data_IF_646914025249
#
_entry.id   IF_646914025249
#
_cell.length_a   1.000
_cell.length_b   1.000
_cell.length_c   1.000
_cell.angle_alpha   90.00
_cell.angle_beta   90.00
_cell.angle_gamma   90.00
#
_symmetry.space_group_name_H-M   'P 1'
#
loop_
_entity.id
_entity.type
_entity.pdbx_description
1 polymer ?
#
# COMPACT_ATOMS: atom_id res chain seq x y z
N UNK A 1 -25.02 -35.34 47.36
CA UNK A 1 -24.09 -34.46 47.93
C UNK A 1 -23.93 -33.84 46.37
N UNK A 2 -24.46 -33.04 45.41
CA UNK A 2 -23.94 -32.63 44.12
C UNK A 2 -22.89 -31.65 44.14
N UNK A 3 -21.89 -31.66 43.32
CA UNK A 3 -20.78 -30.50 43.78
C UNK A 3 -20.83 -29.48 42.47
N UNK A 4 -20.43 -28.04 43.25
CA UNK A 4 -21.32 -27.04 42.88
C UNK A 4 -19.64 -26.41 41.66
N UNK A 5 -19.75 -26.67 40.51
CA UNK A 5 -19.29 -25.67 39.49
C UNK A 5 -19.49 -26.05 38.10
N UNK A 6 -21.00 -25.08 37.68
CA UNK A 6 -21.40 -24.73 36.54
C UNK A 6 -21.29 -23.04 36.25
N UNK A 7 -20.46 -22.97 35.67
CA UNK A 7 -20.93 -21.86 35.48
C UNK A 7 -19.36 -21.03 35.16
N UNK A 8 -18.43 -21.40 33.82
CA UNK A 8 -17.32 -20.61 33.29
C UNK A 8 -18.11 -20.36 31.94
N UNK A 9 -18.34 -18.92 32.23
CA UNK A 9 -19.32 -18.24 30.84
C UNK A 9 -17.90 -18.44 30.00
N UNK A 10 -18.29 -18.51 28.51
CA UNK A 10 -17.66 -18.82 27.52
C UNK A 10 -17.37 -17.16 27.80
N UNK A 11 -15.99 -16.62 27.60
CA UNK A 11 -15.61 -15.19 27.25
C UNK A 11 -15.93 -14.45 25.90
N UNK A 12 -16.77 -13.55 25.25
CA UNK A 12 -17.01 -13.67 23.81
C UNK A 12 -15.79 -13.29 23.15
N UNK A 13 -15.93 -13.92 22.00
CA UNK A 13 -14.86 -13.60 21.06
C UNK A 13 -14.65 -12.29 20.19
N UNK A 14 -15.24 -11.29 21.11
CA UNK A 14 -14.55 -10.00 20.70
C UNK A 14 -13.22 -9.61 20.91
N UNK A 15 -12.00 -10.47 21.39
CA UNK A 15 -10.83 -10.13 21.17
C UNK A 15 -10.09 -10.23 20.11
N UNK A 16 -10.12 -11.36 19.37
CA UNK A 16 -9.34 -11.12 18.12
C UNK A 16 -9.43 -10.05 16.95
N UNK A 17 -10.31 -9.64 17.10
CA UNK A 17 -10.88 -8.46 15.68
C UNK A 17 -10.30 -7.45 16.57
N UNK A 18 -10.08 -7.33 17.69
CA UNK A 18 -9.41 -5.66 18.02
C UNK A 18 -8.04 -5.83 18.02
N UNK A 19 -7.50 -7.00 18.50
CA UNK A 19 -5.71 -7.20 17.86
C UNK A 19 -5.43 -7.23 17.10
N UNK A 20 -6.19 -7.80 15.87
CA UNK A 20 -5.93 -7.60 14.49
C UNK A 20 -6.35 -6.65 14.06
N UNK A 21 -6.88 -6.00 14.30
CA UNK A 21 -6.85 -3.77 13.74
C UNK A 21 -5.58 -3.04 14.50
N UNK A 22 -5.70 -3.24 15.94
CA UNK A 22 -3.98 -2.97 16.80
C UNK A 22 -2.69 -3.26 15.77
N UNK A 23 -2.83 -4.35 16.05
CA UNK A 23 -1.27 -4.52 15.07
C UNK A 23 -1.52 -4.50 13.50
N UNK A 24 -2.54 -4.04 12.64
CA UNK A 24 -3.00 -3.33 11.64
C UNK A 24 -2.16 -1.70 11.27
N UNK A 25 -2.96 -1.37 12.52
CA UNK A 25 -2.40 -0.27 12.69
C UNK A 25 -0.55 0.41 13.24
N UNK A 26 -0.14 -0.74 13.92
CA UNK A 26 1.27 -0.68 13.83
C UNK A 26 2.09 -0.78 12.50
N UNK A 27 2.04 -1.91 12.04
CA UNK A 27 2.39 -2.08 10.98
C UNK A 27 2.12 -1.20 9.73
N UNK A 28 1.48 -0.71 9.54
CA UNK A 28 0.86 0.40 8.84
C UNK A 28 2.19 1.91 9.57
N UNK A 29 1.67 1.74 10.10
CA UNK A 29 2.50 3.50 10.84
C UNK A 29 4.23 2.87 10.60
N UNK A 30 4.49 2.03 11.25
CA UNK A 30 5.72 1.52 10.65
C UNK A 30 6.40 1.58 8.94
N UNK A 31 5.22 1.05 8.22
CA UNK A 31 5.39 1.56 6.75
C UNK A 31 5.86 2.77 6.93
N UNK A 32 4.87 3.68 6.93
CA UNK A 32 5.47 5.41 7.14
C UNK A 32 6.09 5.85 7.67
N UNK A 33 6.63 5.29 8.82
CA UNK A 33 7.90 5.94 9.35
C UNK A 33 9.62 5.57 8.60
N UNK A 34 9.55 3.97 7.97
CA UNK A 34 10.55 3.69 6.85
C UNK A 34 10.02 4.62 5.53
N UNK A 35 9.11 5.03 5.01
CA UNK A 35 9.08 6.30 4.07
C UNK A 35 9.59 7.08 4.56
N UNK A 36 9.10 7.30 5.77
CA UNK A 36 9.89 8.83 6.30
C UNK A 36 11.22 9.04 6.53
N UNK A 37 12.04 8.42 7.21
CA UNK A 37 13.10 7.94 7.17
C UNK A 37 14.13 7.97 6.05
N UNK A 38 13.73 7.24 5.04
CA UNK A 38 14.23 7.32 3.79
C UNK A 38 14.56 8.60 3.12
N UNK A 39 13.10 9.15 2.63
CA UNK A 39 12.83 10.51 2.52
C UNK A 39 13.89 11.55 3.31
N UNK A 40 14.37 11.47 4.39
CA UNK A 40 15.56 11.79 5.51
C UNK A 40 16.75 11.64 4.60
N UNK A 41 16.72 10.46 4.51
CA UNK A 41 17.90 9.71 4.14
C UNK A 41 18.11 10.88 2.44
N UNK A 42 17.57 10.74 1.48
CA UNK A 42 17.90 10.93 0.59
C UNK A 42 18.24 12.62 0.87
N UNK A 43 17.36 13.45 1.32
CA UNK A 43 17.37 14.65 1.36
C UNK A 43 19.30 14.62 1.95
N UNK A 44 19.29 14.00 3.00
CA UNK A 44 20.92 14.32 3.28
C UNK A 44 21.93 13.93 2.25
N UNK A 45 21.67 12.55 1.30
CA UNK A 45 22.73 12.27 0.56
C UNK A 45 23.11 13.01 -1.09
N UNK A 46 22.08 13.50 -1.47
CA UNK A 46 21.81 14.37 -2.56
C UNK A 46 21.55 15.68 -2.72
N UNK A 47 22.71 16.29 -3.53
CA UNK A 47 21.76 17.75 -4.23
C UNK A 47 20.90 17.63 -4.72
N UNK A 48 19.91 18.10 -3.86
CA UNK A 48 18.56 18.27 -5.61
C UNK A 48 18.04 19.05 -5.72
N UNK A 49 18.31 19.97 -7.13
CA UNK A 49 18.01 20.78 -7.87
C UNK A 49 17.12 21.74 -6.89
N UNK A 50 17.06 22.35 -6.70
CA UNK A 50 15.85 23.69 -5.65
C UNK A 50 14.41 23.76 -7.03
N UNK A 51 14.60 23.83 -8.16
CA UNK A 51 13.36 23.91 -8.97
C UNK A 51 12.41 22.32 -8.46
N UNK A 52 12.91 21.58 -7.95
CA UNK A 52 12.16 20.09 -7.90
C UNK A 52 11.17 20.18 -6.84
N UNK A 53 10.06 19.94 -7.20
CA UNK A 53 9.16 19.96 -5.70
C UNK A 53 8.60 18.87 -4.75
N UNK A 54 9.08 17.92 -5.33
CA UNK A 54 9.76 16.58 -4.38
C UNK A 54 10.98 16.17 -5.03
N UNK A 55 11.58 16.01 -3.72
CA UNK A 55 13.11 15.61 -3.61
C UNK A 55 13.49 14.27 -3.94
N UNK A 56 12.70 13.05 -3.80
CA UNK A 56 12.59 11.48 -3.80
C UNK A 56 11.43 11.03 -3.96
N UNK A 57 11.10 9.91 -4.73
CA UNK A 57 10.12 9.05 -5.10
C UNK A 57 9.19 8.90 -3.38
N UNK A 58 10.15 8.40 -2.12
CA UNK A 58 9.38 9.07 -0.79
C UNK A 58 8.90 9.97 -0.63
N UNK A 59 9.30 11.46 -1.00
CA UNK A 59 8.37 12.46 -0.43
C UNK A 59 7.13 12.79 -1.85
N UNK A 60 7.07 11.64 -2.50
CA UNK A 60 6.02 11.55 -3.73
C UNK A 60 4.45 10.75 -2.75
N UNK A 61 4.99 9.73 -2.29
CA UNK A 61 4.94 8.87 -1.44
C UNK A 61 4.13 9.69 -0.05
N UNK A 62 4.83 10.31 0.47
CA UNK A 62 4.38 11.06 1.41
C UNK A 62 3.36 12.51 1.46
N UNK A 63 3.22 12.83 0.11
CA UNK A 63 2.63 13.55 -0.20
C UNK A 63 1.08 13.26 -1.02
N UNK A 64 1.53 11.80 -1.61
CA UNK A 64 0.14 11.47 -2.27
C UNK A 64 -0.38 9.96 -1.83
N UNK A 65 0.57 9.24 -1.18
CA UNK A 65 0.37 7.98 -0.29
C UNK A 65 -1.00 8.26 0.48
N UNK A 66 -1.29 6.52 0.08
CA UNK A 66 -2.85 5.78 1.24
C UNK A 66 -2.24 4.53 1.91
N UNK A 67 -3.20 4.85 2.87
CA UNK A 67 -3.35 3.18 3.58
C UNK A 67 -4.36 2.61 3.10
N UNK A 68 -4.23 1.12 3.10
CA UNK A 68 -4.84 0.24 2.04
C UNK A 68 -5.27 -0.82 2.91
N UNK A 69 -6.12 -1.48 3.47
CA UNK A 69 -6.66 -2.30 3.75
C UNK A 69 -6.64 -3.80 3.08
N UNK A 70 -5.82 -4.81 3.18
CA UNK A 70 -5.49 -5.88 2.82
C UNK A 70 -7.43 -7.07 3.16
N UNK A 71 -7.86 -7.33 1.88
CA UNK A 71 -8.54 -8.25 1.81
C UNK A 71 -8.45 -9.65 1.16
N UNK A 72 -8.77 -11.19 2.04
CA UNK A 72 -8.67 -11.99 1.30
C UNK A 72 -9.00 -11.91 -0.71
N UNK A 73 -8.28 -12.56 -0.99
CA UNK A 73 -8.32 -12.71 -2.71
C UNK A 73 -9.58 -13.45 -2.86
N UNK A 74 -10.26 -13.00 -4.17
CA UNK A 74 -11.63 -13.26 -4.29
C UNK A 74 -11.04 -14.92 -4.45
N UNK A 75 -12.23 -16.14 -4.69
CA UNK A 75 -12.10 -17.65 -5.13
C UNK A 75 -11.54 -17.39 -6.25
N UNK A 76 -10.65 -18.35 -6.89
CA UNK A 76 -10.16 -18.95 -7.90
C UNK A 76 -9.23 -17.84 -8.55
N UNK A 77 -9.02 -16.89 -7.87
CA UNK A 77 -7.78 -15.83 -8.36
C UNK A 77 -6.54 -16.63 -8.42
N UNK A 78 -5.93 -17.05 -9.41
CA UNK A 78 -4.84 -17.76 -9.84
C UNK A 78 -3.92 -16.73 -9.36
N UNK A 79 -2.97 -17.13 -8.20
CA UNK A 79 -1.45 -16.14 -8.21
C UNK A 79 -0.88 -15.96 -9.63
N UNK A 80 -0.03 -14.56 -9.98
CA UNK A 80 0.56 -14.36 -10.88
C UNK A 80 1.83 -14.77 -10.76
N UNK A 81 3.01 -14.82 -11.75
CA UNK A 81 4.33 -15.06 -11.47
C UNK A 81 4.55 -13.90 -10.22
N UNK A 82 5.68 -14.57 -9.00
CA UNK A 82 6.00 -13.86 -7.98
C UNK A 82 7.68 -13.07 -8.81
N UNK A 83 7.94 -11.83 -7.87
CA UNK A 83 8.88 -10.93 -8.57
C UNK A 83 8.33 -10.27 -9.50
N UNK A 84 6.97 -10.47 -10.10
CA UNK A 84 6.81 -9.24 -11.42
C UNK A 84 5.67 -8.31 -10.88
N UNK A 85 5.38 -7.76 -9.29
CA UNK A 85 4.40 -7.49 -9.22
C UNK A 85 3.98 -5.86 -9.99
N UNK A 86 5.09 -5.26 -10.32
CA UNK A 86 4.76 -4.47 -10.96
C UNK A 86 3.69 -4.44 -12.13
N UNK A 87 4.32 -5.60 -13.02
CA UNK A 87 3.29 -5.93 -14.20
C UNK A 87 2.24 -7.06 -14.19
N UNK A 88 2.40 -7.47 -13.05
CA UNK A 88 0.83 -8.11 -12.87
C UNK A 88 -0.23 -7.22 -12.14
N UNK A 89 0.19 -6.13 -11.15
CA UNK A 89 -1.21 -5.40 -10.82
C UNK A 89 -1.14 -4.45 -12.14
N UNK A 90 -0.35 -4.03 -12.57
CA UNK A 90 -1.09 -3.42 -14.19
C UNK A 90 -1.40 -4.05 -14.72
N UNK A 91 -1.57 -5.15 -15.57
CA UNK A 91 -2.17 -6.33 -16.28
C UNK A 91 -3.40 -6.19 -15.76
N UNK A 92 -3.63 -7.07 -14.33
CA UNK A 92 -5.20 -7.40 -13.63
C UNK A 92 -6.01 -6.18 -13.66
N UNK A 93 -4.98 -4.88 -12.98
CA UNK A 93 -6.02 -3.36 -13.11
C UNK A 93 -6.44 -3.57 -14.46
N UNK A 94 -5.60 -3.56 -15.51
CA UNK A 94 -6.25 -3.03 -17.24
C UNK A 94 -7.24 -3.98 -17.59
N UNK A 95 -7.15 -5.15 -17.12
CA UNK A 95 -8.22 -6.17 -17.65
C UNK A 95 -9.41 -6.19 -16.85
N UNK A 96 -9.30 -5.68 -15.48
CA UNK A 96 -10.89 -5.24 -15.03
C UNK A 96 -11.40 -3.89 -14.77
N UNK A 97 -10.54 -2.58 -15.52
CA UNK A 97 -10.78 -1.33 -15.39
C UNK A 97 -12.57 -0.78 -15.48
N UNK A 98 -12.98 -1.71 -15.97
CA UNK A 98 -14.04 -1.64 -16.14
C UNK A 98 -15.32 -1.79 -15.15
N UNK A 99 -14.69 -2.39 -14.15
CA UNK A 99 -14.80 -2.62 -12.82
C UNK A 99 -14.00 -1.61 -11.63
N UNK A 100 -13.61 -0.87 -12.59
CA UNK A 100 -13.21 0.11 -11.24
C UNK A 100 -11.92 0.32 -10.33
N UNK A 101 -11.16 -1.57 -11.01
CA UNK A 101 -9.63 -1.13 -10.50
C UNK A 101 -8.75 -0.69 -10.46
N UNK A 102 -8.01 -0.07 -10.21
CA UNK A 102 -6.96 0.93 -9.73
C UNK A 102 -5.66 0.32 -9.47
N UNK A 103 -4.00 0.45 -10.22
CA UNK A 103 -3.19 0.50 -10.56
C UNK A 103 -2.60 1.17 -8.68
N UNK A 104 -2.12 0.56 -8.05
CA UNK A 104 -0.97 1.11 -6.96
C UNK A 104 0.31 0.67 -6.52
N UNK A 105 0.96 1.61 -6.31
CA UNK A 105 2.39 1.64 -6.04
C UNK A 105 3.35 2.30 -5.01
N UNK A 106 4.40 1.44 -4.00
CA UNK A 106 4.88 2.02 -2.80
C UNK A 106 5.51 0.88 -2.08
N UNK A 107 4.81 0.98 -0.93
CA UNK A 107 5.84 -0.41 -0.10
C UNK A 107 4.53 -0.89 0.53
N UNK A 108 4.77 -2.23 0.73
CA UNK A 108 4.01 -2.96 1.57
C UNK A 108 5.02 -3.83 2.78
N UNK A 109 4.26 -4.59 3.55
CA UNK A 109 5.19 -5.40 4.51
C UNK A 109 5.01 -6.68 3.88
N UNK A 110 5.83 -7.46 4.57
CA UNK A 110 5.58 -8.43 3.21
C UNK A 110 5.01 -9.61 4.59
N UNK A 111 5.44 -9.86 5.35
CA UNK A 111 4.66 -10.85 6.73
C UNK A 111 5.10 -10.14 8.06
N UNK A 112 3.93 -9.79 8.97
CA UNK A 112 4.11 -8.99 10.55
C UNK A 112 5.48 -9.56 11.11
N UNK A 113 5.54 -10.72 11.14
CA UNK A 113 7.20 -11.35 12.19
C UNK A 113 8.30 -10.76 11.57
N UNK A 114 8.46 -10.54 10.16
CA UNK A 114 9.95 -10.20 9.46
C UNK A 114 9.91 -8.74 9.34
N UNK A 115 9.08 -7.77 9.25
CA UNK A 115 9.03 -6.39 9.52
C UNK A 115 9.93 -6.12 8.25
N UNK A 116 9.70 -6.92 6.69
CA UNK A 116 10.24 -6.18 5.85
C UNK A 116 9.64 -5.64 4.81
N UNK A 117 9.87 -4.66 5.21
CA UNK A 117 9.45 -3.01 3.94
C UNK A 117 9.72 -2.97 2.56
N UNK A 118 9.04 -3.85 1.91
CA UNK A 118 9.53 -3.96 0.12
C UNK A 118 8.67 -2.95 -0.91
N UNK A 119 9.76 -2.49 -1.64
CA UNK A 119 8.47 -1.86 -2.91
C UNK A 119 8.12 -2.86 -3.30
N UNK A 120 6.57 -2.19 -3.99
CA UNK A 120 5.67 -3.39 -4.03
C UNK A 120 4.17 -2.70 -5.12
N UNK A 121 3.92 -3.31 -5.68
CA UNK A 121 3.10 -2.55 -6.68
C UNK A 121 1.36 -3.50 -6.34
N UNK A 122 0.20 -3.49 -6.17
CA UNK A 122 -1.00 -3.72 -6.09
C UNK A 122 -2.30 -3.66 -6.60
N UNK A 123 -3.50 -3.93 -7.08
CA UNK A 123 -4.90 -2.90 -7.19
C UNK A 123 -5.56 -2.83 -6.16
N UNK A 124 -6.06 -1.82 -6.16
CA UNK A 124 -7.17 -1.18 -5.23
C UNK A 124 -8.62 -0.87 -6.09
N UNK A 125 -9.40 -2.02 -4.91
CA UNK A 125 -10.92 -1.73 -5.28
C UNK A 125 -11.54 -0.34 -5.57
N UNK A 126 -12.85 -0.40 -5.81
CA UNK A 126 -13.67 0.86 -5.68
C UNK A 126 -13.88 0.90 -4.19
N UNK A 127 -13.73 0.18 -3.43
CA UNK A 127 -14.06 0.57 -1.60
C UNK A 127 -12.35 0.35 -0.88
N UNK A 128 -11.81 0.97 -1.61
CA UNK A 128 -10.63 1.63 -1.34
C UNK A 128 -9.45 -0.32 -0.60
N UNK A 129 -10.08 -1.28 -0.80
CA UNK A 129 -9.44 -2.58 -0.36
C UNK A 129 -8.49 -3.04 -1.40
N UNK A 130 -7.27 -3.84 -0.86
CA UNK A 130 -6.61 -4.65 -1.31
C UNK A 130 -6.47 -5.68 -2.03
N UNK A 131 -6.36 -5.90 -3.39
CA UNK A 131 -6.64 -7.23 -4.32
C UNK A 131 -5.18 -7.31 -4.77
N UNK A 132 -3.93 -8.66 -4.24
CA UNK A 132 -3.05 -8.37 -4.53
C UNK A 132 -2.51 -9.81 -5.60
N UNK A 133 -2.48 -9.76 -6.89
CA UNK A 133 -2.14 -10.69 -8.05
C UNK A 133 -0.87 -11.56 -7.86
N UNK A 134 -0.10 -11.31 -7.01
CA UNK A 134 1.79 -11.05 -7.26
C UNK A 134 1.37 -12.23 -5.67
N UNK A 135 1.17 -11.50 -4.29
CA UNK A 135 1.27 -12.52 -3.28
C UNK A 135 -0.25 -12.98 -2.67
N UNK A 136 0.67 -14.04 -1.79
CA UNK A 136 -1.02 -15.10 -1.54
C UNK A 136 -1.44 -14.14 -0.27
N UNK A 137 -2.47 -14.56 -0.08
CA UNK A 137 -3.12 -14.07 1.41
C UNK A 137 -2.36 -14.33 2.75
N UNK A 138 -1.42 -13.17 3.01
CA UNK A 138 -1.12 -13.31 5.06
C UNK A 138 -1.59 -12.81 5.81
N UNK A 139 -1.81 -12.72 7.14
CA UNK A 139 -2.39 -12.19 7.94
C UNK A 139 -1.38 -10.61 8.63
N UNK A 140 -1.99 -9.66 8.54
CA UNK A 140 -0.85 -8.64 8.94
C UNK A 140 -0.11 -7.55 7.60
N UNK A 141 -0.20 -8.11 6.93
CA UNK A 141 0.00 -7.18 5.94
C UNK A 141 -0.61 -6.07 5.64
N UNK A 142 0.37 -4.88 5.67
CA UNK A 142 -0.31 -3.81 5.43
C UNK A 142 0.49 -3.58 3.94
N UNK A 143 -0.17 -1.69 3.56
CA UNK A 143 0.12 -1.42 1.99
C UNK A 143 -0.15 0.20 2.23
N UNK A 144 1.37 0.82 1.96
CA UNK A 144 1.15 2.09 1.85
C UNK A 144 1.40 2.63 0.33
N UNK A 145 0.74 3.43 -0.46
CA UNK A 145 1.34 3.38 -1.78
C UNK A 145 0.49 4.78 -2.43
N UNK A 146 0.71 5.19 -3.66
CA UNK A 146 -0.18 5.93 -4.36
C UNK A 146 -0.98 5.52 -5.38
N UNK A 147 -2.81 5.38 -5.21
CA UNK A 147 -3.42 4.79 -6.03
C UNK A 147 -3.38 5.87 -7.60
N UNK A 148 -3.14 5.14 -8.61
CA UNK A 148 -2.90 5.95 -9.72
C UNK A 148 -3.93 5.44 -10.86
N UNK A 149 -4.86 6.20 -10.88
CA UNK A 149 -5.90 6.01 -11.88
C UNK A 149 -5.68 6.41 -13.27
N UNK A 150 -4.64 7.35 -13.74
CA UNK A 150 -4.28 7.47 -15.24
C UNK A 150 -3.41 6.20 -15.60
N UNK A 151 -3.84 5.45 -16.60
CA UNK A 151 -3.30 4.28 -16.96
C UNK A 151 -2.37 4.33 -17.89
N UNK A 152 -2.06 5.88 -18.50
CA UNK A 152 -0.87 5.98 -19.19
C UNK A 152 0.73 5.69 -18.10
N UNK A 153 0.56 5.96 -17.12
CA UNK A 153 1.16 5.86 -16.11
C UNK A 153 1.99 4.54 -15.44
N UNK A 154 0.95 3.59 -15.95
CA UNK A 154 1.02 2.09 -15.32
C UNK A 154 2.35 1.51 -16.40
N UNK A 155 3.24 0.58 -15.61
CA UNK A 155 4.25 -0.40 -16.03
C UNK A 155 3.61 -1.25 -16.96
N UNK A 156 4.23 -0.96 -18.24
CA UNK A 156 3.85 -1.99 -19.42
C UNK A 156 4.76 -2.98 -19.05
N UNK A 157 5.81 -2.80 -18.21
CA UNK A 157 6.64 -3.91 -18.52
C UNK A 157 8.33 -3.17 -17.50
N UNK A 158 9.13 -4.18 -16.89
CA UNK A 158 9.99 -3.68 -15.93
C UNK A 158 9.99 -3.34 -14.69
N UNK A 159 10.09 -2.75 -14.16
CA UNK A 159 9.91 -1.66 -12.96
C UNK A 159 8.86 -0.79 -13.21
N UNK A 160 8.75 -0.12 -11.67
CA UNK A 160 7.11 0.30 -11.04
C UNK A 160 7.92 1.64 -11.81
N UNK A 161 6.59 2.43 -11.74
CA UNK A 161 6.84 4.14 -11.87
C UNK A 161 7.80 4.81 -11.15
N UNK A 162 7.73 4.05 -9.87
CA UNK A 162 8.01 5.19 -8.14
C UNK A 162 10.20 4.90 -8.34
N UNK A 163 10.09 3.61 -9.45
CA UNK A 163 11.82 2.77 -9.28
C UNK A 163 12.64 3.05 -10.28
N UNK A 164 11.66 3.76 -11.39
CA UNK A 164 12.13 4.40 -12.85
C UNK A 164 12.78 5.47 -12.96
N UNK A 165 13.63 5.54 -12.43
CA UNK A 165 14.01 7.18 -13.03
C UNK A 165 13.64 8.01 -13.82
N UNK A 166 13.86 7.94 -15.19
CA UNK A 166 12.85 8.27 -15.85
C UNK A 166 11.53 8.38 -16.26
N UNK A 167 11.01 7.90 -15.80
CA UNK A 167 9.44 8.00 -15.40
C UNK A 167 9.00 8.95 -14.01
N UNK A 168 9.94 8.65 -13.43
CA UNK A 168 9.76 9.21 -12.16
C UNK A 168 9.88 10.80 -11.85
N UNK A 169 11.39 11.27 -13.10
CA UNK A 169 11.97 12.49 -12.74
C UNK A 169 10.46 13.59 -13.14
N UNK A 170 9.96 13.82 -14.25
CA UNK A 170 8.86 14.61 -14.38
C UNK A 170 7.85 14.68 -13.05
N UNK A 171 7.53 13.60 -12.37
CA UNK A 171 6.89 13.66 -10.89
C UNK A 171 7.42 14.24 -10.14
N UNK A 172 8.64 14.14 -10.16
CA UNK A 172 9.65 15.16 -8.66
C UNK A 172 9.71 16.35 -9.08
N UNK A 173 9.58 16.77 -10.30
CA UNK A 173 9.55 18.13 -10.65
C UNK A 173 8.55 18.49 -10.71
N UNK A 174 7.13 18.19 -11.40
CA UNK A 174 5.80 18.65 -11.20
C UNK A 174 5.18 18.47 -10.06
N UNK A 175 4.96 17.07 -10.13
CA UNK A 175 3.64 16.45 -9.08
C UNK A 175 3.26 15.11 -10.34
N UNK A 176 2.02 14.80 -9.96
CA UNK A 176 1.37 13.87 -10.50
C UNK A 176 0.41 15.10 -11.54
N UNK A 177 -0.12 14.28 -12.57
CA UNK A 177 -0.80 15.00 -13.73
C UNK A 177 -2.21 15.62 -13.25
N UNK A 178 -2.87 16.10 -13.63
CA UNK A 178 -5.00 16.73 -12.91
C UNK A 178 -5.03 15.21 -13.24
N UNK A 179 -5.62 15.01 -11.76
CA UNK A 179 -6.70 13.54 -12.63
C UNK A 179 -5.93 12.33 -12.19
N UNK A 180 -4.56 12.44 -11.78
CA UNK A 180 -4.08 11.32 -12.58
C UNK A 180 -4.17 10.40 -11.25
N UNK A 181 -4.44 10.12 -10.08
CA UNK A 181 -4.72 9.77 -8.77
C UNK A 181 -5.98 9.28 -8.52
N UNK A 182 -6.48 7.96 -7.90
CA UNK A 182 -7.60 8.12 -7.47
C UNK A 182 -7.79 8.54 -6.11
N UNK A 183 -8.96 8.92 -5.63
CA UNK A 183 -9.47 9.18 -4.11
C UNK A 183 -9.73 7.57 -3.50
N UNK A 184 -9.00 6.78 -2.95
CA UNK A 184 -8.84 5.58 -2.78
C UNK A 184 -7.89 5.49 -1.52
N UNK A 185 -8.24 4.50 -0.88
CA UNK A 185 -7.60 4.25 0.31
C UNK A 185 -7.45 5.85 1.60
N UNK A 186 -7.41 5.39 2.70
CA UNK A 186 -7.53 6.20 3.95
C UNK A 186 -6.17 6.62 3.97
N UNK A 187 -5.98 8.14 3.82
CA UNK A 187 -5.06 9.43 3.98
C UNK A 187 -4.04 8.76 4.81
N UNK A 188 -2.51 9.15 4.86
CA UNK A 188 -1.30 9.08 5.27
C UNK A 188 -1.38 9.34 7.22
N UNK A 189 -2.15 10.83 6.93
CA UNK A 189 -1.93 11.78 7.96
C UNK A 189 -4.04 11.96 8.12
N UNK A 190 -4.16 11.45 9.38
CA UNK A 190 -5.77 11.60 10.24
C UNK A 190 -5.48 13.96 10.19
N UNK A 191 -5.77 14.42 9.50
CA UNK A 191 -5.84 15.47 10.06
C UNK A 191 -6.67 15.72 11.45
N UNK A 192 -5.65 15.89 12.01
CA UNK A 192 -6.37 16.21 13.82
C UNK A 192 -7.09 17.29 14.04
N UNK A 193 -8.36 16.96 14.75
CA UNK A 193 -9.62 17.98 14.87
C UNK A 193 -8.09 19.14 15.60
N UNK A 194 -8.06 20.22 14.89
CA UNK A 194 -7.46 21.55 15.97
C UNK A 194 -8.93 22.05 16.69
#
# INVERSE_FOLDING_TARGET
MPAPWEGIGELPHMTNSAHQTASLIVAEDGLIDHIRQHAGLSEAAYRIPEDWRYRSPFHLLLAFGRRFTHTPSPEGLIGMPARLCYSNAARYAFAHRSEGLVYAEGFALTHAELNFYLPHAWVVRPDGTVLDPTWDDAPGRAYVGIPIADSRLWPVAGGGLLQDFDRTLPLLRNGFPPNALADLGRPLITKGHS
#
